data_IF_911337424158
#
_entry.id   IF_911337424158
#
_cell.length_a   1.000
_cell.length_b   1.000
_cell.length_c   1.000
_cell.angle_alpha   90.00
_cell.angle_beta   90.00
_cell.angle_gamma   90.00
#
_symmetry.space_group_name_H-M   'P 1'
#
loop_
_entity.id
_entity.type
_entity.pdbx_description
1 polymer ?
#
# COMPACT_ATOMS: atom_id res chain seq x y z
N UNK A 1 47.95 33.87 1.76
CA UNK A 1 46.87 33.71 1.26
C UNK A 1 46.03 32.36 0.76
N UNK A 2 47.53 31.28 0.86
CA UNK A 2 46.98 30.11 0.73
C UNK A 2 46.57 28.75 1.36
N UNK A 3 46.49 29.72 2.78
CA UNK A 3 46.28 28.87 4.21
C UNK A 3 44.59 28.80 4.34
N UNK A 4 44.04 29.81 4.13
CA UNK A 4 42.67 29.90 4.01
C UNK A 4 41.42 29.13 3.31
N UNK A 5 41.91 28.80 1.88
CA UNK A 5 41.42 27.74 1.26
C UNK A 5 41.52 26.46 1.38
N UNK A 6 42.93 26.24 1.87
CA UNK A 6 42.97 24.59 2.25
C UNK A 6 42.34 24.32 3.50
N UNK A 7 42.32 25.45 5.04
CA UNK A 7 41.17 25.10 5.92
C UNK A 7 40.06 24.53 5.38
N UNK A 8 39.14 25.97 4.55
CA UNK A 8 37.90 25.85 4.27
C UNK A 8 37.37 24.72 3.09
N UNK A 9 38.61 23.43 2.33
CA UNK A 9 38.58 22.68 1.94
C UNK A 9 38.46 21.60 3.04
N UNK A 10 39.21 21.65 3.72
CA UNK A 10 39.42 20.54 5.11
C UNK A 10 37.85 20.49 5.99
N UNK A 11 37.38 22.03 6.18
CA UNK A 11 36.37 21.86 7.05
C UNK A 11 34.89 21.76 6.25
N UNK A 12 34.90 21.92 4.96
CA UNK A 12 33.77 21.19 3.73
C UNK A 12 33.76 19.98 4.08
N UNK A 13 35.41 19.19 3.37
CA UNK A 13 35.28 17.63 3.58
C UNK A 13 34.91 16.83 4.98
N UNK A 14 35.50 17.50 6.25
CA UNK A 14 34.77 17.12 7.46
C UNK A 14 33.12 17.37 7.35
N UNK A 15 32.62 18.36 6.91
CA UNK A 15 31.33 18.83 7.14
C UNK A 15 30.56 17.67 5.93
N UNK A 16 30.86 17.52 5.42
CA UNK A 16 30.31 16.23 4.42
C UNK A 16 30.56 14.95 4.66
N UNK A 17 31.19 14.78 6.05
CA UNK A 17 31.42 13.44 6.92
C UNK A 17 30.82 13.23 8.08
N UNK A 18 29.94 14.63 8.23
CA UNK A 18 29.06 14.97 9.41
C UNK A 18 27.67 14.97 9.13
N UNK A 19 27.03 14.61 7.79
CA UNK A 19 25.87 13.63 7.53
C UNK A 19 25.92 12.54 8.02
N UNK A 20 24.92 12.18 9.45
CA UNK A 20 24.84 11.41 10.04
C UNK A 20 24.19 10.28 8.78
N UNK A 21 25.65 9.00 8.26
CA UNK A 21 25.10 8.25 7.62
C UNK A 21 24.28 7.04 8.44
N UNK A 22 22.79 7.20 8.79
CA UNK A 22 21.97 6.39 9.18
C UNK A 22 22.37 4.77 8.41
N UNK A 23 23.25 4.43 9.33
CA UNK A 23 23.67 2.95 8.75
C UNK A 23 22.88 2.30 8.30
N UNK A 24 21.86 1.86 7.87
CA UNK A 24 20.27 1.22 7.10
C UNK A 24 21.40 -0.29 7.89
N UNK A 25 21.01 -0.61 9.29
CA UNK A 25 20.94 -1.88 9.32
C UNK A 25 20.28 -2.93 8.85
N UNK A 26 21.28 -4.03 8.47
CA UNK A 26 20.46 -5.11 7.88
C UNK A 26 19.56 -5.81 8.43
N UNK A 27 18.39 -6.26 8.57
CA UNK A 27 17.42 -6.96 8.88
C UNK A 27 18.15 -8.58 9.00
N UNK A 28 18.29 -8.68 10.45
CA UNK A 28 18.56 -10.15 10.67
C UNK A 28 18.09 -11.28 9.94
N UNK A 29 16.90 -11.13 9.83
CA UNK A 29 16.28 -12.43 9.03
C UNK A 29 15.93 -11.92 7.83
N UNK A 30 16.23 -11.19 7.04
CA UNK A 30 16.85 -11.20 5.68
C UNK A 30 17.52 -9.88 5.36
N UNK A 31 18.96 -10.32 5.07
CA UNK A 31 20.50 -9.57 4.76
C UNK A 31 20.23 -8.58 3.46
N UNK A 32 19.34 -8.90 2.75
CA UNK A 32 18.62 -7.50 1.82
C UNK A 32 18.01 -6.61 2.27
N UNK A 33 17.17 -6.55 2.91
CA UNK A 33 16.08 -5.69 3.63
C UNK A 33 17.14 -4.69 4.91
N UNK A 34 16.53 -3.59 4.66
CA UNK A 34 17.01 -2.51 5.85
C UNK A 34 16.15 -2.70 6.86
N UNK A 35 16.62 -2.35 8.17
CA UNK A 35 15.89 -1.93 9.23
C UNK A 35 16.55 -0.86 10.59
N UNK A 36 15.25 -0.56 10.56
CA UNK A 36 15.43 0.54 11.60
C UNK A 36 14.63 0.24 13.09
N UNK A 37 15.40 0.39 14.55
CA UNK A 37 15.04 -0.33 15.21
C UNK A 37 14.87 0.89 16.42
N UNK A 38 13.84 1.22 17.21
CA UNK A 38 13.51 2.07 18.05
C UNK A 38 13.01 0.99 18.87
N UNK A 39 13.61 1.00 20.43
CA UNK A 39 13.20 -0.30 21.59
C UNK A 39 13.08 -1.01 21.63
N UNK A 40 14.18 -1.65 20.85
CA UNK A 40 14.09 -2.91 20.34
C UNK A 40 12.56 -3.33 19.80
N UNK A 41 11.57 -2.41 18.91
CA UNK A 41 10.65 -2.36 17.67
C UNK A 41 11.24 -2.10 16.50
N UNK A 42 11.45 -3.31 15.36
CA UNK A 42 11.25 -2.89 14.05
C UNK A 42 10.25 -1.58 13.79
N UNK A 43 10.62 -0.60 13.97
CA UNK A 43 9.82 0.75 13.65
C UNK A 43 9.19 0.43 12.09
N UNK A 44 10.62 0.64 11.21
CA UNK A 44 10.52 -0.01 9.85
C UNK A 44 11.14 -0.91 9.32
N UNK A 45 10.78 -1.63 8.31
CA UNK A 45 11.45 -2.53 8.02
C UNK A 45 11.45 -2.43 6.85
N UNK A 46 12.29 -2.36 5.86
CA UNK A 46 12.86 -1.76 4.11
C UNK A 46 13.08 -2.46 3.60
N UNK A 47 12.34 -3.82 2.52
CA UNK A 47 13.07 -5.22 1.80
C UNK A 47 12.39 -4.54 0.37
N UNK A 48 12.31 -2.95 0.27
CA UNK A 48 11.64 -2.44 -0.89
C UNK A 48 12.72 -2.59 -2.26
N UNK A 49 12.67 -3.39 -3.30
CA UNK A 49 13.85 -2.99 -4.77
C UNK A 49 14.50 -4.03 -4.62
N UNK A 50 14.67 -5.73 -3.36
CA UNK A 50 15.71 -6.24 -2.98
C UNK A 50 15.07 -8.26 -4.32
N UNK A 51 14.34 -7.72 -5.23
CA UNK A 51 13.83 -8.89 -6.18
C UNK A 51 13.53 -10.11 -5.03
N UNK A 52 12.64 -9.66 -4.23
CA UNK A 52 12.11 -11.64 -2.89
C UNK A 52 10.92 -11.55 -4.15
N UNK A 53 10.77 -12.68 -4.10
CA UNK A 53 9.84 -13.77 -4.81
C UNK A 53 8.77 -14.20 -4.02
N UNK A 54 9.15 -14.11 -2.50
CA UNK A 54 8.40 -14.55 -1.39
C UNK A 54 8.47 -13.65 -0.19
N UNK A 55 7.76 -13.14 0.63
CA UNK A 55 7.86 -12.39 1.93
C UNK A 55 8.27 -13.05 2.58
N UNK A 56 9.64 -12.34 3.26
CA UNK A 56 10.39 -13.15 4.16
C UNK A 56 9.45 -13.60 6.22
N UNK A 57 9.76 -14.25 6.69
CA UNK A 57 9.38 -14.17 8.11
C UNK A 57 9.60 -13.06 8.96
N UNK A 58 8.80 -12.17 9.09
CA UNK A 58 8.77 -11.04 9.81
C UNK A 58 8.64 -11.47 11.56
N UNK A 59 9.71 -10.48 11.75
CA UNK A 59 9.30 -10.90 13.54
C UNK A 59 8.25 -10.12 14.43
N UNK A 60 7.59 -10.76 15.24
CA UNK A 60 6.88 -10.05 16.25
C UNK A 60 6.36 -8.33 16.27
N UNK A 61 7.93 -7.93 16.70
CA UNK A 61 7.99 -6.43 16.88
C UNK A 61 8.39 -5.74 15.53
N UNK A 62 7.86 -6.13 14.13
CA UNK A 62 7.56 -5.33 13.60
C UNK A 62 6.37 -4.50 12.88
N UNK A 63 6.54 -2.59 12.87
CA UNK A 63 5.38 -1.89 13.19
C UNK A 63 5.07 -1.43 11.38
N UNK A 64 6.03 -1.64 11.26
CA UNK A 64 5.92 -0.86 9.34
C UNK A 64 6.79 -2.02 8.59
N UNK A 65 5.99 -2.44 7.45
CA UNK A 65 7.31 -3.26 6.29
C UNK A 65 6.65 -2.58 5.28
N UNK A 66 7.83 -2.57 4.31
CA UNK A 66 7.68 -1.83 2.68
C UNK A 66 8.13 -3.22 2.00
N UNK A 67 7.49 -3.85 1.57
CA UNK A 67 8.13 -4.76 0.60
C UNK A 67 7.24 -4.60 -1.28
N UNK A 68 7.46 -3.38 -1.29
CA UNK A 68 7.34 -2.79 -3.04
C UNK A 68 8.11 -3.07 -3.86
N UNK A 69 8.09 -2.72 -5.17
CA UNK A 69 9.10 -3.31 -5.91
C UNK A 69 9.60 -4.50 -6.31
N UNK A 70 8.87 -5.38 -6.46
CA UNK A 70 9.49 -7.01 -6.02
C UNK A 70 8.82 -7.74 -6.93
N UNK A 71 8.84 -9.06 -7.05
CA UNK A 71 8.46 -9.98 -7.59
C UNK A 71 7.38 -10.83 -7.12
N UNK A 72 6.58 -10.39 -5.97
CA UNK A 72 5.54 -11.43 -5.20
C UNK A 72 4.77 -11.62 -5.94
N UNK A 73 4.80 -12.63 -6.19
CA UNK A 73 3.40 -13.22 -6.44
C UNK A 73 1.99 -14.05 -5.87
N UNK A 74 2.55 -14.27 -4.27
CA UNK A 74 1.58 -14.53 -3.49
C UNK A 74 1.84 -14.45 -2.24
N UNK A 75 0.60 -13.92 -1.44
CA UNK A 75 1.31 -14.34 0.08
C UNK A 75 0.52 -15.57 0.29
N UNK A 76 1.02 -16.33 1.36
CA UNK A 76 1.03 -17.66 1.55
C UNK A 76 0.13 -17.40 3.30
N UNK A 77 -0.93 -18.07 3.19
CA UNK A 77 -2.23 -18.54 4.01
C UNK A 77 -1.66 -17.89 5.58
N UNK A 78 -1.76 -17.25 6.52
CA UNK A 78 -1.06 -17.08 8.02
C UNK A 78 0.24 -16.80 7.79
N UNK A 79 0.77 -16.19 7.03
CA UNK A 79 1.74 -15.77 6.73
C UNK A 79 2.12 -14.62 7.92
N UNK A 80 1.39 -14.01 8.09
CA UNK A 80 1.10 -12.84 9.05
C UNK A 80 0.74 -13.20 10.47
N UNK A 81 0.23 -14.41 10.81
CA UNK A 81 -0.81 -14.79 11.91
C UNK A 81 0.17 -14.24 13.83
N UNK A 82 1.58 -13.93 13.39
CA UNK A 82 2.43 -13.64 14.19
C UNK A 82 2.40 -12.15 14.48
N UNK A 83 2.17 -11.29 13.46
CA UNK A 83 2.30 -9.78 13.00
C UNK A 83 1.35 -9.03 13.40
N UNK A 84 0.79 -9.19 15.19
CA UNK A 84 -0.57 -8.33 15.53
C UNK A 84 -0.14 -6.66 15.48
N UNK A 85 0.93 -6.23 15.96
CA UNK A 85 1.29 -4.66 16.01
C UNK A 85 1.48 -4.12 14.46
N UNK A 86 1.80 -4.86 13.29
CA UNK A 86 1.93 -4.49 11.93
C UNK A 86 0.57 -3.20 11.84
N UNK A 87 1.42 -2.38 11.25
CA UNK A 87 0.28 -1.12 10.84
C UNK A 87 0.53 -0.49 9.69
N UNK A 88 0.88 -0.98 9.17
CA UNK A 88 1.33 -0.15 7.74
C UNK A 88 2.54 -1.18 6.48
N UNK A 89 1.71 -1.48 5.87
CA UNK A 89 2.13 -2.86 4.74
C UNK A 89 1.79 -1.93 3.21
N UNK A 90 3.48 -1.96 2.77
CA UNK A 90 3.47 -1.44 0.92
C UNK A 90 3.72 -2.98 0.37
N UNK A 91 2.35 -3.26 -0.29
CA UNK A 91 3.06 -4.52 -1.43
C UNK A 91 2.96 -3.68 -2.61
N UNK A 92 3.01 -2.55 -3.09
CA UNK A 92 3.00 -2.11 -4.39
C UNK A 92 4.20 -2.51 -5.38
N UNK A 93 3.65 -2.54 -6.94
CA UNK A 93 4.99 -3.22 -7.62
C UNK A 93 4.92 -4.23 -7.44
N UNK A 94 4.12 -5.25 -7.65
CA UNK A 94 4.76 -6.35 -7.32
C UNK A 94 3.79 -7.51 -7.75
N UNK A 95 3.24 -8.45 -8.01
CA UNK A 95 2.97 -9.12 -9.40
C UNK A 95 1.77 -10.14 -8.33
N UNK A 96 1.05 -9.95 -7.57
CA UNK A 96 0.35 -10.49 -7.13
C UNK A 96 -1.30 -10.86 -7.60
N UNK A 97 -2.14 -11.44 -7.58
CA UNK A 97 -3.21 -11.99 -8.51
C UNK A 97 -4.23 -12.23 -8.00
N UNK A 98 -4.00 -12.56 -6.93
CA UNK A 98 -5.40 -13.68 -6.19
C UNK A 98 -5.56 -12.99 -4.58
N UNK A 99 -6.60 -12.71 -3.98
CA UNK A 99 -6.68 -11.94 -2.63
C UNK A 99 -7.92 -12.71 -2.05
N UNK A 100 -7.23 -13.74 -0.78
CA UNK A 100 -8.29 -14.30 0.10
C UNK A 100 -8.26 -13.90 1.21
N UNK A 101 -8.75 -14.16 2.60
CA UNK A 101 -8.85 -13.54 3.76
C UNK A 101 -7.40 -14.04 4.62
N UNK A 102 -7.10 -15.71 4.36
CA UNK A 102 -6.37 -16.05 4.95
C UNK A 102 -4.89 -15.76 4.68
N UNK A 103 -4.46 -15.06 3.43
CA UNK A 103 -3.57 -14.37 3.28
C UNK A 103 -3.57 -13.10 4.28
N UNK A 104 -4.38 -12.70 5.07
CA UNK A 104 -4.20 -10.92 5.64
C UNK A 104 -4.88 -11.87 7.32
N UNK A 105 -4.43 -13.21 7.67
CA UNK A 105 -5.03 -13.50 9.09
C UNK A 105 -4.04 -13.29 10.17
N UNK A 106 -4.09 -12.53 11.20
CA UNK A 106 -2.99 -11.77 12.37
C UNK A 106 -2.91 -10.34 12.04
N UNK A 107 -3.42 -9.85 10.73
CA UNK A 107 -3.15 -8.43 10.87
C UNK A 107 -4.40 -7.69 11.35
N UNK A 108 -4.49 -7.97 12.32
CA UNK A 108 -5.21 -6.77 13.23
C UNK A 108 -5.49 -5.33 14.01
N UNK A 109 -4.27 -4.99 13.10
CA UNK A 109 -3.48 -3.54 13.88
C UNK A 109 -3.34 -2.87 12.57
N UNK A 110 -3.35 -3.23 11.46
CA UNK A 110 -3.35 -2.67 9.75
C UNK A 110 -3.91 -1.53 9.76
N UNK A 111 -3.44 -0.26 9.69
CA UNK A 111 -4.68 0.91 9.52
C UNK A 111 -4.70 1.31 7.96
N UNK A 112 -3.24 1.45 7.22
CA UNK A 112 -2.71 1.39 5.85
C UNK A 112 -2.08 0.13 5.19
N UNK A 113 -2.52 -0.35 4.18
CA UNK A 113 -2.35 -1.50 2.89
C UNK A 113 -2.31 -0.75 1.64
N UNK A 114 -1.58 -0.84 0.67
CA UNK A 114 -0.99 -0.61 -0.50
C UNK A 114 -1.11 -2.05 -1.10
N UNK A 115 -1.23 -1.72 -1.95
CA UNK A 115 -1.41 -3.31 -3.31
C UNK A 115 -1.30 -2.56 -4.59
N UNK A 116 -1.14 -1.30 -5.15
CA UNK A 116 -1.36 -0.46 -6.15
C UNK A 116 0.27 -1.02 -7.05
N UNK A 117 -0.52 -1.10 -8.37
CA UNK A 117 0.70 -1.97 -9.72
C UNK A 117 0.57 -3.16 -9.22
N UNK A 118 -0.39 -3.94 -9.24
CA UNK A 118 0.06 -5.75 -8.96
C UNK A 118 -1.10 -6.18 -10.49
N UNK A 119 -1.29 -7.49 -10.03
CA UNK A 119 -2.19 -8.23 -11.19
C UNK A 119 -3.24 -9.05 -10.55
N UNK A 120 -3.89 -7.97 -9.61
CA UNK A 120 -5.20 -8.69 -9.00
C UNK A 120 -6.32 -9.35 -9.93
N UNK A 121 -7.07 -10.11 -9.94
CA UNK A 121 -8.13 -10.46 -11.20
C UNK A 121 -8.84 -11.09 -10.26
N UNK A 122 -8.89 -11.32 -9.27
CA UNK A 122 -9.88 -11.91 -8.32
C UNK A 122 -9.36 -12.19 -7.03
N UNK A 123 -10.38 -11.52 -6.31
CA UNK A 123 -10.51 -11.95 -5.14
C UNK A 123 -12.24 -12.15 -4.05
N UNK A 124 -11.69 -13.07 -2.97
CA UNK A 124 -12.75 -13.96 -2.37
C UNK A 124 -13.59 -12.41 -1.58
N UNK A 125 -15.11 -12.86 -1.35
CA UNK A 125 -15.86 -11.90 -0.82
C UNK A 125 -15.72 -11.02 0.01
N UNK A 126 -14.82 -11.98 1.29
CA UNK A 126 -14.10 -12.07 2.29
C UNK A 126 -13.01 -11.79 2.47
N UNK A 127 -12.33 -11.01 1.21
CA UNK A 127 -10.74 -10.70 1.08
C UNK A 127 -10.04 -10.27 2.29
N UNK A 128 -10.90 -9.07 2.60
CA UNK A 128 -10.08 -7.75 4.01
C UNK A 128 -11.06 -8.30 4.87
N UNK A 129 -11.63 -9.40 5.59
CA UNK A 129 -12.14 -9.53 6.73
C UNK A 129 -11.55 -9.53 8.05
N UNK A 130 -10.59 -10.01 7.88
CA UNK A 130 -9.27 -9.73 9.09
C UNK A 130 -8.70 -8.69 9.23
N UNK A 131 -8.63 -7.23 8.23
CA UNK A 131 -8.20 -6.26 8.38
C UNK A 131 -9.05 -5.03 9.04
N UNK A 132 -9.13 -5.58 10.17
CA UNK A 132 -10.74 -4.72 11.43
C UNK A 132 -10.55 -3.08 11.16
N UNK A 133 -9.07 -2.79 11.21
CA UNK A 133 -8.67 -1.54 11.57
C UNK A 133 -8.52 -0.55 10.24
N UNK A 134 -8.09 -1.10 9.39
CA UNK A 134 -8.21 -0.97 7.99
C UNK A 134 -8.85 0.57 7.40
N UNK A 135 -7.63 1.99 7.68
CA UNK A 135 -8.48 2.36 7.27
C UNK A 135 -8.34 3.42 6.05
N UNK A 136 -7.14 2.73 5.54
CA UNK A 136 -6.36 3.36 3.70
C UNK A 136 -6.17 2.18 3.16
N UNK A 137 -7.05 1.87 1.55
CA UNK A 137 -6.47 0.73 1.23
C UNK A 137 -6.65 1.79 -0.72
N UNK A 138 -4.93 1.08 -1.16
CA UNK A 138 -4.80 1.19 -2.64
C UNK A 138 -4.65 0.02 -3.03
N UNK A 139 -5.53 0.10 -3.89
CA UNK A 139 -5.51 -1.31 -4.99
C UNK A 139 -5.89 -0.38 -6.58
N UNK A 140 -5.12 0.28 -6.93
CA UNK A 140 -5.03 1.35 -8.12
C UNK A 140 -4.10 0.06 -9.20
N UNK A 141 -4.31 0.20 -10.42
CA UNK A 141 -3.70 -0.32 -11.06
C UNK A 141 -3.58 -2.51 -11.27
N UNK A 142 -4.66 -2.77 -10.58
CA UNK A 142 -5.09 -3.95 -11.01
C UNK A 142 -5.41 -4.19 -12.19
N UNK A 143 -6.23 -5.54 -12.04
CA UNK A 143 -7.71 -5.82 -12.93
C UNK A 143 -8.41 -6.41 -12.24
N UNK A 144 -9.08 -5.41 -10.85
CA UNK A 144 -10.25 -6.57 -10.48
C UNK A 144 -11.59 -6.42 -10.81
N UNK A 145 -12.25 -6.93 -10.95
CA UNK A 145 -13.61 -7.18 -11.38
C UNK A 145 -14.38 -6.67 -9.70
N UNK A 146 -14.65 -5.38 -9.59
CA UNK A 146 -15.43 -5.61 -8.57
C UNK A 146 -16.71 -5.76 -8.25
N UNK A 147 -17.58 -5.43 -10.00
CA UNK A 147 -19.17 -6.53 -10.21
C UNK A 147 -19.17 -7.46 -9.77
N UNK A 148 -18.33 -8.56 -10.25
CA UNK A 148 -18.16 -9.90 -10.02
C UNK A 148 -17.98 -10.24 -8.99
N UNK A 149 -17.50 -10.33 -7.58
CA UNK A 149 -16.93 -10.51 -6.37
C UNK A 149 -17.59 -10.05 -5.04
N UNK A 150 -18.91 -9.16 -5.24
CA UNK A 150 -19.46 -8.82 -4.00
C UNK A 150 -18.08 -8.56 -2.91
N UNK A 151 -17.60 -7.91 -3.09
CA UNK A 151 -16.22 -7.88 -2.11
C UNK A 151 -16.91 -6.86 -0.68
N UNK A 152 -16.53 -7.49 0.44
CA UNK A 152 -17.16 -6.90 1.35
C UNK A 152 -15.84 -6.13 2.20
N UNK A 153 -15.56 -4.59 2.14
CA UNK A 153 -14.84 -3.79 2.80
C UNK A 153 -15.12 -3.97 3.91
N UNK A 154 -13.94 -3.80 4.86
CA UNK A 154 -14.39 -3.26 6.30
C UNK A 154 -14.66 -2.14 6.82
N UNK A 155 -15.97 -1.97 7.60
CA UNK A 155 -16.41 -1.00 8.22
C UNK A 155 -15.24 0.65 8.76
N UNK A 156 -14.40 0.05 9.52
CA UNK A 156 -13.04 0.81 9.28
C UNK A 156 -12.60 1.86 8.04
N UNK A 157 -13.01 1.53 7.19
CA UNK A 157 -11.98 1.43 6.00
C UNK A 157 -12.55 3.44 5.31
N UNK A 158 -12.15 4.10 5.39
CA UNK A 158 -12.19 5.77 5.19
C UNK A 158 -11.54 6.20 3.73
N UNK A 159 -10.28 5.65 3.36
CA UNK A 159 -9.75 5.73 1.97
C UNK A 159 -10.17 5.05 1.11
N UNK A 160 -10.16 5.04 -0.21
CA UNK A 160 -10.36 3.92 -0.81
C UNK A 160 -9.80 4.36 -2.31
N UNK A 161 -8.47 4.07 -2.64
CA UNK A 161 -8.51 4.32 -4.07
C UNK A 161 -8.37 2.84 -4.99
N UNK A 162 -9.02 3.15 -6.28
CA UNK A 162 -9.23 1.67 -7.03
C UNK A 162 -9.39 1.58 -8.43
N UNK A 163 -8.76 3.28 -8.89
CA UNK A 163 -8.36 3.55 -10.29
C UNK A 163 -7.94 2.58 -11.18
N UNK A 164 -7.96 2.28 -12.44
CA UNK A 164 -7.03 1.88 -13.14
C UNK A 164 -7.29 -0.02 -12.96
N UNK A 165 -9.02 0.01 -12.38
CA UNK A 165 -9.20 -1.57 -12.55
C UNK A 165 -9.54 -1.83 -13.45
N UNK A 166 -10.74 -3.35 -13.75
CA UNK A 166 -11.42 -3.93 -14.72
C UNK A 166 -12.53 -2.59 -14.73
N UNK A 167 -13.22 -2.32 -15.87
CA UNK A 167 -14.14 -0.89 -15.61
C UNK A 167 -15.59 -1.63 -15.24
N UNK A 168 -15.95 -0.80 -14.30
CA UNK A 168 -17.53 -1.60 -14.29
C UNK A 168 -18.41 0.05 -14.02
N UNK A 169 -19.34 -0.06 -14.06
CA UNK A 169 -20.26 1.71 -13.44
C UNK A 169 -20.47 1.74 -12.63
N UNK A 170 -20.69 0.52 -11.90
CA UNK A 170 -21.10 0.64 -10.35
C UNK A 170 -19.74 -0.07 -9.69
N UNK A 171 -19.96 0.79 -8.28
CA UNK A 171 -18.68 0.65 -6.96
C UNK A 171 -19.57 0.33 -6.25
N UNK A 172 -19.00 -1.26 -5.39
CA UNK A 172 -19.18 -1.73 -4.45
C UNK A 172 -19.91 -0.77 -3.30
N UNK A 173 -20.87 -1.67 -2.41
CA UNK A 173 -21.25 -0.83 -1.28
C UNK A 173 -20.57 -0.59 0.26
N UNK A 174 -20.22 1.02 -0.07
CA UNK A 174 -19.23 1.41 1.41
C UNK A 174 -19.71 2.42 1.81
N UNK A 175 -20.37 2.27 2.65
CA UNK A 175 -21.48 3.57 3.65
C UNK A 175 -20.74 4.29 4.69
N UNK A 176 -19.58 4.22 4.39
CA UNK A 176 -18.96 4.96 5.40
C UNK A 176 -17.69 5.43 5.12
N UNK A 177 -17.43 5.35 3.59
CA UNK A 177 -16.20 5.81 3.01
C UNK A 177 -16.50 7.39 3.20
N UNK A 178 -15.30 8.22 3.26
CA UNK A 178 -14.92 9.68 3.60
C UNK A 178 -14.07 10.05 1.81
N UNK A 179 -13.40 9.29 1.65
CA UNK A 179 -11.98 9.67 0.35
C UNK A 179 -12.37 8.83 -0.44
N UNK A 180 -12.61 8.96 -1.71
CA UNK A 180 -12.82 8.06 -3.10
C UNK A 180 -11.57 8.65 -4.50
N UNK A 181 -10.77 8.24 -4.42
CA UNK A 181 -9.47 8.03 -5.60
C UNK A 181 -9.79 7.07 -6.34
N UNK A 182 -10.72 8.10 -7.61
CA UNK A 182 -11.03 7.48 -9.36
C UNK A 182 -10.12 8.04 -10.52
N UNK A 183 -8.81 8.65 -10.08
CA UNK A 183 -8.63 9.70 -10.55
C UNK A 183 -7.97 9.42 -11.87
N UNK A 184 -7.44 8.11 -12.06
CA UNK A 184 -6.43 7.94 -13.59
C UNK A 184 -5.33 7.69 -13.10
N UNK A 185 -5.04 6.74 -14.52
CA UNK A 185 -3.52 7.25 -15.37
C UNK A 185 -3.77 7.65 -16.58
N UNK A 186 -3.24 9.27 -16.96
CA UNK A 186 -3.56 8.98 -18.78
C UNK A 186 -4.84 9.30 -19.31
N UNK A 187 -6.10 9.64 -18.66
CA UNK A 187 -7.60 9.98 -19.00
C UNK A 187 -8.91 8.59 -19.23
N UNK A 188 -8.09 7.76 -18.69
CA UNK A 188 -8.44 6.30 -18.48
C UNK A 188 -9.44 6.28 -17.08
N UNK A 189 -10.57 5.82 -17.23
CA UNK A 189 -11.26 6.30 -15.53
C UNK A 189 -11.99 4.82 -15.53
N UNK A 190 -11.78 4.50 -14.07
CA UNK A 190 -12.50 3.25 -13.37
C UNK A 190 -14.17 3.71 -14.05
N UNK A 191 -14.83 5.34 -13.66
CA UNK A 191 -15.52 6.04 -13.98
C UNK A 191 -15.82 7.24 -15.44
N UNK A 192 -16.09 6.30 -16.00
CA UNK A 192 -16.20 6.86 -17.64
C UNK A 192 -17.10 7.97 -18.10
N UNK A 193 -18.41 7.91 -17.16
CA UNK A 193 -19.43 8.86 -17.18
C UNK A 193 -19.99 8.28 -16.12
N UNK A 194 -20.51 10.05 -15.35
CA UNK A 194 -21.42 10.19 -14.05
C UNK A 194 -22.83 10.72 -14.23
N UNK A 195 -23.37 9.58 -13.73
CA UNK A 195 -25.26 9.48 -14.07
C UNK A 195 -25.33 10.33 -12.41
N UNK A 196 -27.16 10.23 -12.39
CA UNK A 196 -27.26 10.96 -11.01
C UNK A 196 -27.11 9.66 -9.73
N UNK A 197 -27.08 8.28 -9.98
CA UNK A 197 -26.85 7.10 -9.49
C UNK A 197 -25.62 6.37 -9.22
N UNK A 198 -24.28 7.55 -9.79
CA UNK A 198 -23.13 6.62 -9.45
C UNK A 198 -22.15 6.45 -8.39
N UNK A 199 -22.50 7.08 -7.36
CA UNK A 199 -22.26 7.42 -6.09
C UNK A 199 -22.94 6.98 -4.77
N UNK A 200 -24.24 6.34 -5.24
CA UNK A 200 -25.64 6.07 -4.91
C UNK A 200 -25.17 4.95 -3.58
N UNK A 201 -24.19 3.75 -3.87
CA UNK A 201 -23.23 3.14 -2.94
C UNK A 201 -21.96 4.00 -1.97
N UNK A 202 -21.81 5.20 -2.32
CA UNK A 202 -20.69 5.90 -1.52
C UNK A 202 -21.14 7.07 -0.96
N UNK A 203 -22.59 7.24 -0.24
CA UNK A 203 -23.26 8.29 -0.02
C UNK A 203 -22.78 9.11 0.64
N UNK A 204 -21.61 8.74 1.99
CA UNK A 204 -20.90 9.53 2.87
C UNK A 204 -19.49 10.12 2.66
N UNK A 205 -19.10 10.35 0.87
CA UNK A 205 -17.74 10.63 0.59
C UNK A 205 -17.73 12.07 0.74
N UNK A 206 -16.88 12.37 1.66
CA UNK A 206 -16.44 14.13 1.85
C UNK A 206 -15.24 14.23 0.52
N UNK A 207 -15.05 13.49 0.11
CA UNK A 207 -13.17 13.55 -1.42
C UNK A 207 -13.65 12.88 -2.27
N UNK A 208 -13.68 13.21 -3.45
CA UNK A 208 -13.86 12.67 -4.94
C UNK A 208 -12.50 13.07 -5.78
N UNK A 209 -11.33 12.27 -5.80
CA UNK A 209 -10.88 12.39 -6.98
C UNK A 209 -11.15 11.84 -7.91
N UNK A 210 -11.57 12.86 -8.99
CA UNK A 210 -11.44 12.90 -10.54
C UNK A 210 -10.59 13.66 -11.71
N UNK A 211 -9.56 13.70 -10.82
CA UNK A 211 -8.63 14.76 -11.46
C UNK A 211 -8.15 14.46 -12.89
N UNK A 212 -7.42 13.32 -13.16
CA UNK A 212 -7.01 12.93 -13.69
C UNK A 212 -7.38 12.17 -15.35
N UNK A 213 -8.95 12.39 -15.09
CA UNK A 213 -10.18 11.67 -15.69
C UNK A 213 -10.63 12.54 -16.62
N UNK A 214 -10.93 11.63 -17.67
CA UNK A 214 -12.13 12.46 -19.43
C UNK A 214 -12.80 12.25 -18.59
N UNK A 215 -14.21 12.89 -17.83
CA UNK A 215 -15.17 12.12 -17.93
C UNK A 215 -16.07 12.77 -19.07
N UNK A 216 -17.48 11.98 -18.91
CA UNK A 216 -18.31 12.97 -20.02
C UNK A 216 -19.66 13.13 -19.15
N UNK A 217 -20.23 13.63 -19.43
CA UNK A 217 -21.28 14.29 -18.07
C UNK A 217 -22.98 13.90 -19.41
N UNK A 218 -23.76 13.27 -18.63
CA UNK A 218 -24.60 13.17 -19.46
C UNK A 218 -26.21 13.18 -18.72
#
# INVERSE_FOLDING_TARGET
MANSLVILFFACFVLMMTVSVQTKTTCFFDQRCGCKTTNKTYVEVDCSHVNLSKIPFLPRNVSSVDLSNNNISNIPEHHFKDNDILTEINLSLNRLHFLNKEMFYGLNSVFKLQMNNNNITKTTKDAFLYLRTLSYLDVKENNISWSNHNVTFPQSLLTLKIDYNSSHENLPEMPHLKTLDVSGLSGQCYIHTVKPDTFRSVPTIHELDMSACKVNYM
#
